data_IF_650654015935
#
_entry.id   IF_650654015935
#
_cell.length_a   1.000
_cell.length_b   1.000
_cell.length_c   1.000
_cell.angle_alpha   90.00
_cell.angle_beta   90.00
_cell.angle_gamma   90.00
#
_symmetry.space_group_name_H-M   'P 1'
#
loop_
_entity.id
_entity.type
_entity.pdbx_description
1 polymer ?
#
# COMPACT_ATOMS: atom_id res chain seq x y z
N UNK A 1 32.85 25.40 -21.91
CA UNK A 1 33.87 24.90 -22.63
C UNK A 1 33.59 23.47 -23.39
N UNK A 2 33.92 22.95 -24.49
CA UNK A 2 33.92 21.38 -25.03
C UNK A 2 34.41 20.43 -23.93
N UNK A 3 33.55 19.39 -23.57
CA UNK A 3 34.19 18.42 -23.86
C UNK A 3 35.55 17.64 -24.15
N UNK A 4 36.19 16.62 -23.82
CA UNK A 4 37.04 15.49 -24.64
C UNK A 4 36.28 15.12 -25.34
N UNK A 5 35.04 14.92 -25.52
CA UNK A 5 34.24 13.65 -25.99
C UNK A 5 34.18 14.55 -27.14
N UNK A 6 33.30 15.91 -26.65
CA UNK A 6 32.75 16.91 -28.00
C UNK A 6 33.44 17.20 -28.72
N UNK A 7 34.97 17.33 -28.77
CA UNK A 7 36.17 17.25 -29.39
C UNK A 7 36.19 16.29 -30.36
N UNK A 8 35.94 14.79 -29.77
CA UNK A 8 36.29 13.67 -30.88
C UNK A 8 35.23 13.60 -31.78
N UNK A 9 33.54 13.91 -31.19
CA UNK A 9 32.61 13.83 -32.18
C UNK A 9 32.53 15.12 -33.30
N UNK A 10 33.08 16.01 -32.86
CA UNK A 10 33.34 17.52 -33.84
C UNK A 10 34.36 16.85 -35.78
N UNK A 11 35.08 16.14 -35.03
CA UNK A 11 35.97 15.73 -36.07
C UNK A 11 35.17 14.54 -37.54
N UNK A 12 33.77 13.99 -36.58
CA UNK A 12 33.24 13.16 -37.74
C UNK A 12 32.40 14.03 -38.03
N UNK A 13 32.08 13.99 -39.64
CA UNK A 13 31.44 14.62 -40.18
C UNK A 13 29.72 14.18 -40.36
N UNK A 14 29.42 14.21 -39.26
CA UNK A 14 27.96 13.21 -38.84
C UNK A 14 27.46 14.10 -37.90
N UNK A 15 26.09 14.20 -37.67
CA UNK A 15 25.34 14.45 -36.72
C UNK A 15 25.89 14.13 -35.51
N UNK A 16 25.77 14.77 -34.24
CA UNK A 16 26.34 14.61 -33.10
C UNK A 16 26.30 12.95 -32.69
N UNK A 17 24.84 12.65 -32.70
CA UNK A 17 24.08 11.12 -32.26
C UNK A 17 24.46 10.36 -33.19
N UNK A 18 25.04 10.06 -34.65
CA UNK A 18 25.19 9.40 -35.33
C UNK A 18 26.73 9.30 -35.10
N UNK A 19 27.47 10.54 -35.07
CA UNK A 19 28.86 10.47 -34.75
C UNK A 19 29.32 9.71 -33.34
N UNK A 20 28.58 9.41 -32.32
CA UNK A 20 28.43 8.83 -31.30
C UNK A 20 28.72 7.56 -31.54
N UNK A 21 28.22 6.65 -32.40
CA UNK A 21 27.67 5.60 -32.88
C UNK A 21 28.76 5.30 -33.49
N UNK A 22 30.16 6.21 -34.47
CA UNK A 22 31.21 6.10 -34.91
C UNK A 22 32.06 5.76 -33.57
N UNK A 23 32.24 6.65 -32.71
CA UNK A 23 33.28 6.77 -31.68
C UNK A 23 33.30 5.35 -30.90
N UNK A 24 32.02 5.01 -30.51
CA UNK A 24 31.47 3.67 -29.80
C UNK A 24 32.56 3.00 -30.28
N UNK A 25 32.69 2.98 -31.71
CA UNK A 25 32.65 1.49 -33.04
C UNK A 25 31.46 0.42 -32.34
N UNK A 26 32.37 -0.65 -33.25
CA UNK A 26 32.02 -2.14 -33.85
C UNK A 26 31.86 -2.68 -35.13
N UNK A 27 31.02 -3.35 -35.49
CA UNK A 27 31.59 -4.25 -36.70
C UNK A 27 30.63 -3.80 -37.83
N UNK A 28 28.71 -3.03 -36.95
CA UNK A 28 28.20 -2.61 -38.22
C UNK A 28 27.81 -0.77 -37.70
N UNK A 29 28.42 -0.60 -36.82
CA UNK A 29 28.95 1.03 -36.48
C UNK A 29 28.42 1.93 -37.76
N UNK A 30 29.35 1.48 -38.81
CA UNK A 30 29.16 2.76 -40.13
C UNK A 30 28.02 1.96 -41.19
N UNK A 31 27.54 1.01 -40.82
CA UNK A 31 26.03 0.98 -41.57
C UNK A 31 25.25 1.45 -41.19
N UNK A 32 24.86 1.02 -39.58
CA UNK A 32 23.77 1.68 -39.30
C UNK A 32 23.94 3.28 -39.27
N UNK A 33 25.24 3.55 -38.73
CA UNK A 33 25.33 5.59 -38.68
C UNK A 33 24.95 5.80 -40.33
N UNK A 34 25.04 4.69 -41.33
CA UNK A 34 24.79 5.75 -43.08
C UNK A 34 23.51 5.63 -43.34
N UNK A 35 22.97 4.52 -42.92
CA UNK A 35 21.38 3.85 -42.65
C UNK A 35 20.24 5.45 -41.99
N UNK A 36 21.03 5.56 -41.14
CA UNK A 36 20.11 6.29 -40.49
C UNK A 36 20.51 8.18 -40.68
N UNK A 37 21.55 8.38 -41.54
CA UNK A 37 21.93 9.34 -41.64
C UNK A 37 21.22 9.31 -43.52
N UNK A 38 21.07 8.72 -44.38
CA UNK A 38 21.02 8.62 -45.81
C UNK A 38 19.31 8.32 -46.11
N UNK A 39 18.59 8.15 -44.98
CA UNK A 39 17.20 7.53 -44.97
C UNK A 39 17.06 6.91 -45.56
N UNK A 40 15.67 5.88 -45.46
CA UNK A 40 15.39 4.75 -45.63
C UNK A 40 15.51 3.76 -46.91
N UNK A 41 16.53 3.05 -46.95
CA UNK A 41 17.07 2.37 -48.32
C UNK A 41 15.37 1.34 -49.20
N UNK A 42 14.57 1.17 -48.11
CA UNK A 42 13.07 0.13 -48.76
C UNK A 42 12.27 0.66 -49.16
N UNK A 43 11.89 0.56 -50.10
CA UNK A 43 10.62 0.93 -50.78
C UNK A 43 9.25 0.36 -49.50
N UNK A 44 8.19 1.42 -49.69
CA UNK A 44 7.22 1.54 -48.37
C UNK A 44 7.07 0.33 -48.05
N UNK A 45 7.30 0.61 -46.82
CA UNK A 45 6.83 -1.07 -46.15
C UNK A 45 6.69 -0.56 -44.44
N UNK A 46 5.49 -1.73 -43.83
CA UNK A 46 5.14 -1.51 -42.91
C UNK A 46 5.87 -2.33 -41.70
N UNK A 47 7.35 -1.85 -41.73
CA UNK A 47 7.98 -2.36 -40.95
C UNK A 47 9.26 -1.64 -40.44
N UNK A 48 8.94 -1.45 -39.41
CA UNK A 48 10.03 -0.60 -38.79
C UNK A 48 11.25 -1.05 -38.16
N UNK A 49 11.85 -2.00 -38.41
CA UNK A 49 13.08 -2.90 -38.01
C UNK A 49 14.05 -2.43 -39.12
N UNK A 50 14.87 -1.78 -37.98
CA UNK A 50 16.37 -1.46 -38.97
C UNK A 50 17.35 -2.66 -39.25
N UNK A 51 17.34 -3.80 -38.32
CA UNK A 51 17.89 -5.03 -38.57
C UNK A 51 17.31 -5.71 -40.18
N UNK A 52 16.57 -5.70 -40.48
CA UNK A 52 15.54 -5.65 -42.27
C UNK A 52 16.47 -4.74 -43.04
N UNK A 53 16.62 -3.68 -42.60
CA UNK A 53 17.62 -2.56 -43.64
C UNK A 53 19.07 -2.92 -43.71
N UNK A 54 19.54 -3.16 -42.46
CA UNK A 54 20.64 -3.31 -42.53
C UNK A 54 21.16 -4.86 -42.98
N UNK A 55 20.26 -6.10 -43.00
CA UNK A 55 20.29 -7.03 -44.02
C UNK A 55 19.91 -7.04 -45.06
N UNK A 56 19.45 -6.02 -46.01
CA UNK A 56 18.70 -6.23 -47.29
C UNK A 56 20.30 -5.22 -48.13
N UNK A 57 20.74 -4.21 -47.01
CA UNK A 57 21.75 -3.71 -47.75
C UNK A 57 23.06 -4.18 -48.05
N UNK A 58 23.50 -5.30 -46.92
CA UNK A 58 24.41 -6.45 -46.77
C UNK A 58 24.31 -7.65 -48.10
N UNK A 59 22.99 -8.18 -48.31
CA UNK A 59 22.64 -8.89 -49.55
C UNK A 59 23.13 -7.85 -51.34
N UNK A 60 22.56 -6.36 -50.78
CA UNK A 60 23.05 -5.83 -52.14
C UNK A 60 24.44 -5.58 -52.08
N UNK A 61 25.01 -5.51 -51.33
CA UNK A 61 26.79 -5.15 -51.39
C UNK A 61 27.03 -6.74 -51.39
N UNK A 62 26.70 -7.91 -51.21
CA UNK A 62 26.81 -9.28 -51.59
C UNK A 62 26.39 -10.10 -52.65
N UNK A 63 26.26 -8.94 -53.66
CA UNK A 63 25.33 -9.27 -55.14
C UNK A 63 24.28 -10.82 -54.67
N UNK A 64 24.12 -10.85 -53.48
CA UNK A 64 22.73 -12.06 -52.63
C UNK A 64 21.10 -11.33 -53.82
N UNK A 65 20.83 -11.64 -53.97
CA UNK A 65 19.39 -12.16 -54.79
C UNK A 65 18.26 -12.02 -53.84
N UNK A 66 17.89 -10.82 -53.15
CA UNK A 66 16.34 -11.23 -51.79
C UNK A 66 15.69 -10.56 -52.63
N UNK A 67 14.54 -11.14 -53.10
CA UNK A 67 13.82 -11.01 -53.01
C UNK A 67 12.05 -10.52 -52.33
N UNK A 68 12.72 -10.30 -51.28
CA UNK A 68 11.92 -9.97 -50.39
C UNK A 68 11.16 -8.55 -49.99
N UNK A 69 12.38 -7.76 -50.81
CA UNK A 69 12.43 -6.02 -50.33
C UNK A 69 13.07 -5.64 -51.57
N UNK A 70 11.92 -4.67 -51.75
CA UNK A 70 12.33 -3.74 -52.85
C UNK A 70 13.45 -2.79 -52.62
N UNK A 71 14.50 -2.36 -52.67
CA UNK A 71 15.21 -1.46 -52.80
C UNK A 71 15.28 -0.15 -53.79
N UNK A 72 15.78 1.06 -52.76
CA UNK A 72 15.50 2.15 -53.26
C UNK A 72 17.33 2.42 -53.97
N UNK A 73 17.74 2.20 -54.94
CA UNK A 73 18.59 1.81 -55.15
C UNK A 73 19.73 2.83 -55.46
N UNK A 74 18.97 3.89 -55.52
CA UNK A 74 19.88 5.36 -54.94
C UNK A 74 20.12 5.77 -53.67
N UNK A 75 19.44 5.38 -52.80
CA UNK A 75 20.09 5.38 -51.22
C UNK A 75 20.96 4.55 -51.38
N UNK A 76 20.91 3.19 -51.38
CA UNK A 76 21.81 1.80 -50.98
C UNK A 76 23.39 2.70 -51.66
N UNK A 77 23.31 3.34 -53.11
CA UNK A 77 24.80 3.40 -53.42
C UNK A 77 25.09 4.55 -52.78
N UNK A 78 24.90 5.79 -51.77
CA UNK A 78 24.78 6.63 -51.27
C UNK A 78 24.96 6.30 -49.90
N UNK A 79 24.47 5.20 -49.13
CA UNK A 79 24.94 4.36 -48.32
C UNK A 79 26.02 3.69 -48.22
N UNK A 80 26.55 3.01 -49.30
CA UNK A 80 27.74 2.49 -49.58
C UNK A 80 29.12 3.75 -49.62
N UNK A 81 28.84 4.81 -50.35
CA UNK A 81 29.82 5.71 -50.31
C UNK A 81 30.20 6.41 -48.74
N UNK A 82 28.34 6.50 -48.38
CA UNK A 82 29.18 7.01 -46.91
C UNK A 82 29.43 5.72 -45.63
N UNK A 83 29.71 4.44 -46.13
CA UNK A 83 30.54 3.41 -45.33
C UNK A 83 31.58 3.44 -45.50
N UNK A 84 31.88 3.92 -46.93
CA UNK A 84 33.85 3.49 -47.16
C UNK A 84 34.21 5.02 -46.29
N UNK A 85 33.46 6.23 -46.67
CA UNK A 85 33.99 7.54 -45.57
C UNK A 85 34.18 7.58 -43.96
N UNK A 86 32.83 6.68 -43.91
CA UNK A 86 32.90 6.76 -42.21
C UNK A 86 34.02 5.51 -42.12
N UNK A 87 34.30 4.69 -42.46
CA UNK A 87 35.62 3.82 -42.05
C UNK A 87 36.39 4.11 -41.29
N UNK A 88 36.77 5.53 -41.87
CA UNK A 88 38.22 6.14 -41.18
C UNK A 88 38.18 7.16 -40.47
N UNK A 89 37.44 6.58 -39.95
CA UNK A 89 36.59 7.46 -38.38
C UNK A 89 36.72 6.28 -37.19
N UNK A 90 36.67 4.63 -38.02
CA UNK A 90 36.60 3.83 -36.92
C UNK A 90 37.93 3.61 -36.10
N UNK A 91 37.96 4.47 -34.81
CA UNK A 91 39.02 4.03 -33.98
C UNK A 91 38.91 2.98 -33.28
N UNK A 92 37.64 2.38 -32.74
CA UNK A 92 37.59 1.13 -31.81
C UNK A 92 37.09 0.30 -32.28
N UNK A 93 37.28 -0.80 -31.86
CA UNK A 93 36.72 -2.16 -32.08
C UNK A 93 36.14 -2.66 -30.57
N UNK A 94 34.63 -2.95 -30.67
CA UNK A 94 33.75 -2.64 -29.54
C UNK A 94 32.97 -3.91 -30.16
N UNK A 95 31.97 -4.98 -29.19
CA UNK A 95 31.38 -5.96 -29.30
C UNK A 95 29.92 -5.48 -29.07
N UNK A 96 29.70 -4.48 -29.30
CA UNK A 96 28.72 -3.80 -29.46
C UNK A 96 27.23 -4.27 -30.45
N UNK A 97 26.37 -5.02 -29.93
CA UNK A 97 24.81 -5.24 -30.72
C UNK A 97 24.50 -3.62 -31.84
N UNK A 98 24.55 -3.69 -32.84
CA UNK A 98 23.13 -2.65 -33.55
C UNK A 98 22.57 -1.86 -32.62
N UNK A 99 21.87 -2.44 -31.43
CA UNK A 99 20.89 -2.54 -30.35
C UNK A 99 21.37 -1.11 -29.87
N UNK A 100 22.54 -1.55 -28.96
CA UNK A 100 23.56 -1.12 -28.43
C UNK A 100 24.13 0.02 -28.49
N UNK A 101 24.24 0.23 -30.13
CA UNK A 101 24.95 1.18 -30.79
C UNK A 101 24.00 2.90 -30.60
N UNK A 102 22.47 1.91 -31.53
CA UNK A 102 21.72 2.98 -31.65
C UNK A 102 21.23 3.78 -30.11
N UNK A 103 21.44 3.03 -28.82
CA UNK A 103 20.97 2.96 -27.71
C UNK A 103 22.19 4.06 -27.50
N UNK A 104 23.23 3.99 -27.38
CA UNK A 104 24.59 5.10 -27.21
C UNK A 104 23.98 6.25 -28.09
N UNK A 105 22.88 6.37 -29.18
CA UNK A 105 23.14 7.57 -29.85
C UNK A 105 21.66 8.12 -29.62
N UNK A 106 20.94 7.34 -29.05
CA UNK A 106 19.23 7.61 -28.67
C UNK A 106 18.90 7.32 -27.29
N UNK A 107 19.88 7.65 -26.29
CA UNK A 107 19.37 7.30 -24.96
C UNK A 107 18.07 7.69 -24.52
N UNK A 108 17.56 8.94 -24.56
CA UNK A 108 16.54 9.23 -24.67
C UNK A 108 15.08 8.80 -25.33
N UNK A 109 15.07 7.82 -26.37
CA UNK A 109 14.55 7.29 -26.92
C UNK A 109 14.10 5.19 -26.87
N UNK A 110 14.75 4.84 -25.48
CA UNK A 110 14.96 3.82 -25.27
C UNK A 110 13.07 3.75 -24.90
N UNK A 111 12.58 2.79 -25.25
CA UNK A 111 10.96 2.61 -25.32
C UNK A 111 10.58 1.24 -24.78
N UNK A 112 9.79 1.33 -23.86
CA UNK A 112 9.11 -0.05 -22.66
C UNK A 112 7.75 -0.20 -23.99
N UNK A 113 7.28 -1.20 -23.84
CA UNK A 113 6.09 -1.19 -24.63
C UNK A 113 4.94 -0.97 -23.18
N UNK A 114 3.72 -0.88 -23.79
CA UNK A 114 2.92 -0.14 -22.78
C UNK A 114 1.62 -1.43 -22.77
N UNK A 115 1.47 -1.38 -21.70
CA UNK A 115 -0.09 -2.95 -21.92
C UNK A 115 -1.18 -2.72 -22.46
N UNK A 116 -1.88 -3.79 -23.52
CA UNK A 116 -2.64 -2.87 -23.96
C UNK A 116 -2.60 -3.70 -25.76
N UNK A 117 -3.15 -3.81 -26.76
CA UNK A 117 -3.39 -4.19 -27.88
C UNK A 117 -3.23 -3.49 -28.97
N UNK A 118 -2.71 -2.10 -28.54
CA UNK A 118 -1.83 -1.20 -29.34
C UNK A 118 -0.26 -1.28 -28.97
N UNK A 119 0.78 -1.50 -30.56
CA UNK A 119 1.73 -1.26 -30.00
C UNK A 119 2.07 0.28 -29.26
N UNK A 120 1.63 0.80 -28.45
CA UNK A 120 2.14 2.12 -27.92
C UNK A 120 3.73 1.51 -26.98
N UNK A 121 4.36 2.76 -26.87
CA UNK A 121 5.73 2.86 -25.99
C UNK A 121 5.34 4.39 -25.05
N UNK A 122 6.33 3.65 -24.03
CA UNK A 122 6.77 5.05 -23.04
C UNK A 122 8.25 5.24 -23.34
N UNK A 123 8.86 6.04 -23.77
CA UNK A 123 9.70 6.75 -24.00
C UNK A 123 10.93 6.83 -22.67
N UNK A 124 12.23 7.00 -22.56
CA UNK A 124 12.89 7.37 -21.96
C UNK A 124 12.76 8.65 -21.36
N UNK A 125 12.59 9.60 -21.96
CA UNK A 125 12.36 11.13 -21.90
C UNK A 125 11.08 11.32 -21.68
N UNK A 126 10.28 10.38 -21.25
CA UNK A 126 8.75 10.29 -20.77
C UNK A 126 7.59 10.70 -22.10
N UNK A 127 8.17 10.65 -23.06
CA UNK A 127 7.01 10.99 -24.13
C UNK A 127 6.65 9.44 -24.57
N UNK A 128 5.26 9.51 -25.36
CA UNK A 128 4.55 8.38 -25.80
C UNK A 128 5.08 8.12 -27.43
N UNK A 129 5.15 6.76 -27.76
CA UNK A 129 5.23 6.71 -29.41
C UNK A 129 4.74 5.55 -29.67
N UNK A 130 3.98 5.41 -31.32
CA UNK A 130 3.20 4.52 -31.17
C UNK A 130 3.56 3.65 -33.18
N UNK A 131 3.44 2.79 -32.71
CA UNK A 131 3.99 1.74 -34.42
C UNK A 131 2.47 1.25 -35.30
N UNK A 132 3.04 1.16 -36.09
CA UNK A 132 1.89 0.49 -37.31
C UNK A 132 1.31 -0.66 -36.22
N UNK A 133 0.09 -0.82 -36.47
CA UNK A 133 -0.58 -2.05 -35.68
C UNK A 133 -0.30 -3.18 -36.53
N UNK A 134 0.47 -3.57 -37.69
CA UNK A 134 0.57 -4.52 -38.65
C UNK A 134 2.25 -4.94 -38.35
N UNK A 135 3.09 -4.12 -37.21
CA UNK A 135 4.43 -3.78 -37.27
C UNK A 135 4.71 -5.47 -36.43
N UNK A 136 6.04 -5.85 -37.23
CA UNK A 136 6.10 -6.93 -36.55
C UNK A 136 7.09 -6.66 -35.15
N UNK A 137 7.45 -5.82 -35.31
CA UNK A 137 8.05 -5.64 -33.54
C UNK A 137 6.83 -5.10 -32.37
N UNK A 138 5.51 -5.01 -33.03
CA UNK A 138 4.95 -3.99 -31.96
C UNK A 138 4.59 -4.57 -30.86
N UNK A 139 5.17 -6.25 -30.49
CA UNK A 139 5.04 -7.18 -29.47
C UNK A 139 6.12 -6.98 -28.65
N UNK A 140 7.44 -6.54 -29.28
CA UNK A 140 8.54 -6.33 -28.66
C UNK A 140 8.33 -5.45 -27.32
N UNK A 141 9.29 -6.07 -25.99
CA UNK A 141 9.20 -5.22 -24.63
C UNK A 141 9.59 -3.80 -24.59
N UNK A 142 11.21 -4.18 -25.22
CA UNK A 142 11.69 -2.40 -25.20
C UNK A 142 12.48 -2.45 -26.92
N UNK A 143 12.24 -1.50 -27.15
CA UNK A 143 12.98 -0.54 -28.78
C UNK A 143 13.90 0.68 -28.53
N UNK A 144 14.53 0.71 -29.08
CA UNK A 144 15.11 1.96 -29.34
C UNK A 144 14.59 2.46 -30.60
N UNK A 145 13.81 3.88 -30.54
CA UNK A 145 13.43 4.65 -31.60
C UNK A 145 14.57 5.53 -31.72
N UNK A 146 14.44 4.93 -33.19
CA UNK A 146 16.13 5.50 -34.32
C UNK A 146 15.04 7.04 -34.85
N UNK A 147 13.84 6.86 -35.87
CA UNK A 147 13.10 7.64 -36.29
C UNK A 147 12.11 7.75 -35.73
N UNK A 148 11.44 9.20 -35.79
CA UNK A 148 10.22 9.73 -35.20
C UNK A 148 9.55 10.74 -36.36
N UNK A 149 8.28 10.72 -36.44
CA UNK A 149 7.94 11.36 -37.21
C UNK A 149 7.45 13.36 -36.05
N UNK A 150 8.30 13.37 -35.21
CA UNK A 150 7.90 14.72 -34.38
C UNK A 150 6.70 14.86 -34.06
N UNK A 151 5.48 14.50 -33.88
CA UNK A 151 4.39 14.66 -33.16
C UNK A 151 4.62 14.65 -31.75
N UNK A 152 3.57 15.85 -31.31
CA UNK A 152 4.13 16.03 -29.70
C UNK A 152 3.32 15.21 -28.77
N UNK A 153 2.40 15.01 -28.93
CA UNK A 153 1.27 13.79 -28.57
C UNK A 153 1.71 12.80 -28.33
N UNK A 154 1.80 12.00 -29.32
CA UNK A 154 2.11 10.59 -29.52
C UNK A 154 3.44 10.37 -30.70
N UNK A 155 4.32 10.05 -30.75
CA UNK A 155 4.85 10.29 -31.85
C UNK A 155 4.86 9.01 -32.56
N UNK A 156 4.87 8.84 -33.98
CA UNK A 156 4.98 7.42 -35.07
C UNK A 156 6.28 7.09 -34.97
N UNK A 157 6.71 5.95 -34.69
CA UNK A 157 7.76 4.96 -35.31
C UNK A 157 7.52 5.00 -36.31
N UNK A 158 9.19 5.04 -37.21
CA UNK A 158 9.48 5.05 -37.95
C UNK A 158 10.38 3.89 -38.47
N UNK A 159 11.56 4.13 -37.29
CA UNK A 159 12.42 2.90 -37.40
C UNK A 159 12.89 2.91 -36.22
N UNK A 160 12.60 1.88 -35.42
CA UNK A 160 13.59 1.13 -34.34
C UNK A 160 14.44 -0.18 -34.10
N UNK A 161 14.90 -0.64 -33.65
CA UNK A 161 15.44 -1.70 -33.13
C UNK A 161 15.06 -2.48 -32.07
N UNK A 162 15.01 -3.63 -31.74
CA UNK A 162 14.83 -4.22 -30.09
C UNK A 162 16.01 -4.02 -29.88
N UNK A 163 15.44 -3.98 -28.23
CA UNK A 163 16.53 -4.35 -27.54
C UNK A 163 16.38 -5.23 -26.19
N UNK A 164 17.43 -5.78 -25.61
CA UNK A 164 17.23 -6.40 -24.78
C UNK A 164 17.17 -5.74 -23.50
N UNK A 165 16.43 -5.89 -22.18
CA UNK A 165 16.73 -5.37 -20.68
C UNK A 165 17.97 -5.56 -20.00
N UNK A 166 18.45 -6.86 -20.33
CA UNK A 166 20.34 -6.96 -20.33
C UNK A 166 20.76 -5.40 -20.44
N UNK A 167 20.95 -5.48 -22.42
CA UNK A 167 21.38 -4.87 -22.98
C UNK A 167 21.25 -3.15 -22.30
N UNK A 168 20.13 -2.46 -21.71
CA UNK A 168 20.13 -1.69 -21.42
C UNK A 168 20.72 -1.36 -20.42
N UNK A 169 20.63 -2.48 -19.14
CA UNK A 169 21.42 -2.69 -17.66
C UNK A 169 23.16 -2.49 -17.77
N UNK A 170 23.34 -3.20 -19.29
CA UNK A 170 24.87 -3.19 -19.29
C UNK A 170 25.38 -1.84 -19.59
N UNK A 171 24.76 -1.12 -20.97
CA UNK A 171 24.87 0.12 -21.15
C UNK A 171 24.50 1.63 -19.92
N UNK A 172 23.75 1.55 -19.52
CA UNK A 172 23.19 2.50 -18.59
C UNK A 172 23.37 1.99 -16.65
N UNK A 173 23.61 1.20 -16.47
CA UNK A 173 23.58 0.80 -14.97
C UNK A 173 23.92 1.86 -14.02
N UNK A 174 24.59 2.59 -14.31
CA UNK A 174 25.31 4.17 -13.74
C UNK A 174 23.99 5.12 -13.82
N UNK A 175 23.25 4.65 -14.08
CA UNK A 175 21.96 5.51 -14.76
C UNK A 175 20.92 5.37 -14.29
N UNK A 176 20.68 4.10 -13.60
CA UNK A 176 19.63 3.34 -13.70
C UNK A 176 19.49 3.70 -11.94
N UNK A 177 17.94 4.08 -11.70
CA UNK A 177 17.89 4.03 -10.21
C UNK A 177 16.66 3.55 -9.93
N UNK A 178 17.17 2.91 -8.83
CA UNK A 178 16.10 2.20 -7.49
C UNK A 178 15.67 3.08 -6.99
N UNK A 179 14.06 2.88 -7.27
CA UNK A 179 13.53 3.74 -5.93
C UNK A 179 12.31 2.71 -5.50
N UNK A 180 12.34 2.32 -3.78
CA UNK A 180 11.74 1.62 -3.23
C UNK A 180 10.55 2.51 -2.56
N UNK A 181 9.40 2.04 -2.88
CA UNK A 181 8.26 2.53 -2.03
C UNK A 181 7.36 1.93 -1.00
N UNK A 182 6.11 2.32 0.03
CA UNK A 182 5.97 1.59 0.66
C UNK A 182 5.17 2.62 1.27
N UNK A 183 3.88 2.46 0.72
CA UNK A 183 2.83 3.60 0.81
C UNK A 183 1.41 2.25 1.12
N UNK A 184 0.24 3.20 1.86
CA UNK A 184 -1.21 2.58 1.36
C UNK A 184 -1.48 3.26 0.73
N UNK A 185 -1.93 1.54 -0.04
CA UNK A 185 -3.42 2.05 -0.98
C UNK A 185 -4.42 2.25 -0.77
N UNK A 186 -5.44 2.90 -0.89
CA UNK A 186 -6.32 3.67 -0.73
C UNK A 186 -7.21 2.68 -1.69
N UNK A 187 -7.14 2.49 -2.87
CA UNK A 187 -8.33 1.33 -3.46
C UNK A 187 -8.26 -0.04 -3.18
N UNK A 188 -6.96 -0.71 -2.60
CA UNK A 188 -6.49 -2.22 -2.16
C UNK A 188 -6.81 -1.83 -0.99
N UNK A 189 -6.90 -1.07 -0.12
CA UNK A 189 -7.22 -1.39 1.19
C UNK A 189 -5.89 -1.99 2.22
N UNK A 190 -4.67 -1.62 1.45
CA UNK A 190 -3.96 -2.69 2.37
C UNK A 190 -1.96 -1.68 1.88
N UNK A 191 -1.06 -2.00 2.61
CA UNK A 191 0.30 -1.55 2.14
C UNK A 191 1.01 -2.15 0.91
N UNK A 192 0.89 -1.52 0.05
CA UNK A 192 2.21 -1.71 -1.20
C UNK A 192 3.65 -1.95 -0.99
N UNK A 193 4.39 -2.37 -1.38
CA UNK A 193 5.52 -2.50 -1.31
C UNK A 193 6.09 -2.67 -2.92
N UNK A 194 6.54 -1.51 -3.17
CA UNK A 194 7.59 -1.81 -5.14
C UNK A 194 8.84 -1.48 -5.10
N UNK A 195 9.44 -2.19 -5.78
CA UNK A 195 10.71 -1.08 -6.28
C UNK A 195 10.53 -1.68 -7.90
N UNK A 196 11.15 -0.09 -7.76
CA UNK A 196 11.49 0.24 -9.42
C UNK A 196 12.53 0.43 -9.85
N UNK A 197 12.97 0.00 -10.76
CA UNK A 197 14.19 0.13 -11.70
C UNK A 197 13.80 1.04 -12.72
N UNK A 198 14.58 2.40 -12.89
CA UNK A 198 14.28 3.57 -14.01
C UNK A 198 15.15 3.90 -14.50
N UNK A 199 15.28 4.41 -15.44
CA UNK A 199 16.16 5.20 -16.86
C UNK A 199 15.65 6.27 -17.17
N UNK A 200 15.64 7.71 -17.00
CA UNK A 200 14.88 8.59 -16.75
C UNK A 200 13.53 8.63 -16.19
N UNK A 201 12.65 8.44 -17.31
CA UNK A 201 11.01 8.44 -17.19
C UNK A 201 10.35 7.09 -17.22
N UNK A 202 11.74 6.10 -17.83
CA UNK A 202 11.09 5.27 -17.83
C UNK A 202 11.35 4.08 -16.81
N UNK A 203 10.14 3.64 -16.65
CA UNK A 203 10.21 2.20 -15.59
C UNK A 203 10.45 0.98 -16.25
N UNK A 204 11.95 0.64 -16.48
CA UNK A 204 12.43 -0.73 -16.64
C UNK A 204 11.88 -2.00 -15.93
N UNK A 205 11.91 -2.16 -14.68
CA UNK A 205 11.46 -3.15 -14.17
C UNK A 205 10.59 -2.45 -12.71
N UNK A 206 9.52 -3.55 -12.28
CA UNK A 206 8.61 -2.97 -11.31
C UNK A 206 8.29 -4.87 -10.71
N UNK A 207 8.89 -4.93 -9.28
CA UNK A 207 7.96 -5.75 -8.32
C UNK A 207 8.09 -5.58 -7.18
N UNK A 208 7.43 -6.63 -6.17
CA UNK A 208 7.09 -6.47 -4.93
C UNK A 208 8.69 -6.40 -3.91
N UNK A 209 8.53 -5.68 -3.30
CA UNK A 209 9.66 -4.91 -2.51
C UNK A 209 9.36 -5.77 -1.32
N UNK A 210 9.63 -7.36 -0.86
CA UNK A 210 9.47 -8.27 -0.39
C UNK A 210 10.30 -7.80 0.92
N UNK A 211 11.31 -7.20 1.27
CA UNK A 211 12.05 -7.15 2.42
C UNK A 211 12.36 -6.04 2.97
N UNK A 212 11.03 -4.87 2.65
CA UNK A 212 10.78 -3.83 3.11
C UNK A 212 10.73 -3.38 4.38
N UNK A 213 11.34 -2.88 5.07
CA UNK A 213 11.98 -2.29 6.64
C UNK A 213 10.52 -2.02 7.50
N UNK A 214 10.57 -2.70 7.88
CA UNK A 214 8.78 -2.87 9.17
C UNK A 214 8.43 -1.76 9.92
N UNK A 215 9.86 -0.35 9.93
CA UNK A 215 8.86 0.20 10.07
C UNK A 215 8.33 1.47 9.10
N UNK A 216 8.70 1.55 8.08
CA UNK A 216 7.96 1.57 6.88
C UNK A 216 6.75 0.98 6.51
N UNK A 217 6.81 -0.40 6.51
CA UNK A 217 5.07 -0.80 6.52
C UNK A 217 3.93 -0.18 7.85
N UNK A 218 4.25 0.23 9.05
CA UNK A 218 4.12 0.68 10.13
C UNK A 218 3.62 1.67 9.62
N UNK A 219 4.83 2.98 8.93
CA UNK A 219 4.39 3.93 9.02
C UNK A 219 2.84 4.46 7.75
N UNK A 220 3.41 3.64 6.89
CA UNK A 220 2.19 3.03 5.80
C UNK A 220 0.43 2.54 6.29
N UNK A 221 0.72 1.96 7.55
CA UNK A 221 -0.06 1.59 7.91
C UNK A 221 -0.86 2.22 8.89
N UNK A 222 -0.12 3.12 9.54
CA UNK A 222 -0.88 4.40 10.29
C UNK A 222 -1.26 5.24 9.36
N UNK A 223 -0.97 5.86 8.22
CA UNK A 223 -2.46 6.25 7.45
C UNK A 223 -2.98 5.57 6.87
N UNK A 224 -2.72 4.10 6.62
CA UNK A 224 -4.29 3.29 6.39
C UNK A 224 -5.03 3.80 7.77
N UNK A 225 -4.77 3.43 8.99
CA UNK A 225 -5.32 3.60 10.02
C UNK A 225 -6.22 5.28 10.12
N UNK A 226 -5.32 5.88 9.56
CA UNK A 226 -6.44 7.15 9.76
C UNK A 226 -7.18 7.81 8.84
N UNK A 227 -7.12 6.72 7.54
CA UNK A 227 -8.18 6.71 6.49
C UNK A 227 -9.60 5.63 7.11
N UNK A 228 -9.20 4.14 8.03
CA UNK A 228 -10.35 3.62 8.30
C UNK A 228 -11.09 3.75 9.85
N UNK A 229 -10.29 4.37 10.10
CA UNK A 229 -11.06 5.09 11.62
C UNK A 229 -10.31 3.58 12.98
N UNK A 230 -11.02 3.77 13.51
CA UNK A 230 -11.14 2.69 15.10
C UNK A 230 -11.77 1.82 14.99
N UNK A 231 -11.54 0.62 15.00
CA UNK A 231 -12.25 -0.50 14.94
C UNK A 231 -12.43 -1.36 16.43
N UNK A 232 -13.09 -0.65 17.32
CA UNK A 232 -12.74 -0.89 18.81
C UNK A 232 -13.59 -1.77 19.15
N UNK A 233 -13.21 -3.25 20.05
CA UNK A 233 -13.74 -4.22 20.78
C UNK A 233 -14.47 -3.75 22.05
N UNK A 234 -15.46 -4.57 22.49
CA UNK A 234 -16.61 -3.83 23.11
C UNK A 234 -15.84 -3.82 24.41
N UNK A 235 -14.37 -4.38 24.77
CA UNK A 235 -13.39 -4.23 25.97
C UNK A 235 -13.02 -3.18 25.57
N UNK A 236 -12.56 -2.83 24.40
CA UNK A 236 -11.55 -1.44 24.34
C UNK A 236 -12.63 -0.47 24.56
N UNK A 237 -13.91 -0.21 24.09
CA UNK A 237 -15.37 0.51 24.44
C UNK A 237 -15.41 1.25 25.82
N UNK A 238 -15.68 -0.40 26.50
CA UNK A 238 -15.64 -0.28 27.98
C UNK A 238 -14.55 0.01 29.03
N UNK A 239 -13.28 0.06 28.01
CA UNK A 239 -12.05 0.81 28.87
C UNK A 239 -12.59 1.91 28.55
N UNK A 240 -12.27 2.44 27.20
CA UNK A 240 -12.26 4.41 26.74
C UNK A 240 -13.17 4.81 27.93
N UNK A 241 -14.48 4.22 28.41
CA UNK A 241 -15.51 5.06 28.70
C UNK A 241 -14.67 5.04 30.20
N UNK A 242 -14.32 4.10 31.04
CA UNK A 242 -13.75 4.47 32.01
C UNK A 242 -13.09 5.81 32.44
N UNK A 243 -12.10 5.53 30.89
CA UNK A 243 -11.20 6.25 31.33
C UNK A 243 -11.62 8.10 31.31
N UNK A 244 -12.79 7.97 30.31
CA UNK A 244 -13.63 8.99 30.26
C UNK A 244 -14.00 9.46 31.36
N UNK A 245 -15.05 8.65 32.32
CA UNK A 245 -15.44 8.99 33.36
C UNK A 245 -14.44 9.34 34.47
N UNK A 246 -13.09 8.73 34.55
CA UNK A 246 -12.34 8.98 35.70
C UNK A 246 -12.04 10.27 35.50
N UNK A 247 -12.48 10.93 34.90
CA UNK A 247 -12.00 12.71 34.07
C UNK A 247 -10.61 13.06 34.02
N UNK A 248 -9.89 14.09 34.68
CA UNK A 248 -9.31 15.01 34.31
C UNK A 248 -7.71 14.25 34.95
N UNK A 249 -7.86 13.27 35.68
CA UNK A 249 -6.62 12.78 36.64
C UNK A 249 -5.96 11.73 35.31
N UNK A 250 -6.72 11.62 34.12
CA UNK A 250 -6.62 10.45 33.27
C UNK A 250 -6.39 11.31 31.92
N UNK A 251 -5.79 10.77 30.96
CA UNK A 251 -4.94 11.30 29.44
C UNK A 251 -6.54 11.70 28.61
N UNK A 252 -6.56 12.64 27.97
CA UNK A 252 -7.80 12.43 26.98
C UNK A 252 -7.22 11.33 25.92
N UNK A 253 -8.43 10.53 25.92
CA UNK A 253 -8.43 9.38 25.02
C UNK A 253 -9.41 9.57 24.08
N UNK A 254 -10.34 10.74 23.84
CA UNK A 254 -11.12 10.56 22.51
C UNK A 254 -10.57 10.32 20.97
N UNK A 255 -11.27 9.78 19.91
CA UNK A 255 -10.63 9.25 18.75
C UNK A 255 -9.54 10.25 18.28
N UNK A 256 -10.38 11.97 18.39
CA UNK A 256 -9.49 12.82 17.82
C UNK A 256 -7.90 12.76 18.28
N UNK A 257 -8.03 12.84 19.58
CA UNK A 257 -6.66 12.52 20.41
C UNK A 257 -6.03 11.22 19.80
N UNK A 258 -6.52 10.19 20.53
CA UNK A 258 -5.72 8.89 19.84
C UNK A 258 -5.18 9.18 18.20
N UNK A 259 -6.17 9.66 17.36
CA UNK A 259 -5.87 9.91 16.18
C UNK A 259 -4.54 10.60 16.11
N UNK A 260 -4.39 11.58 16.69
CA UNK A 260 -3.33 12.30 16.16
C UNK A 260 -2.04 12.20 17.17
N UNK A 261 -2.09 11.39 17.84
CA UNK A 261 -0.87 10.69 18.55
C UNK A 261 -0.89 9.19 18.38
N UNK A 262 -1.43 8.32 17.31
CA UNK A 262 -1.46 7.23 16.59
C UNK A 262 0.40 7.03 16.66
N UNK A 263 1.16 7.52 16.01
CA UNK A 263 2.62 7.14 16.03
C UNK A 263 3.00 6.79 17.54
N UNK A 264 2.50 7.43 18.12
CA UNK A 264 3.25 6.96 20.07
C UNK A 264 2.53 5.77 20.26
N UNK A 265 1.17 5.62 20.41
CA UNK A 265 0.80 4.46 21.20
C UNK A 265 0.54 3.04 20.26
N UNK A 266 0.44 3.33 19.23
CA UNK A 266 -0.11 2.59 18.26
C UNK A 266 1.07 1.62 17.39
N UNK A 267 1.80 2.28 16.85
CA UNK A 267 3.12 2.26 16.16
C UNK A 267 3.86 0.79 17.00
N UNK A 268 3.70 0.76 18.19
CA UNK A 268 4.65 -0.70 18.86
C UNK A 268 3.81 -1.68 18.47
N UNK A 269 2.51 -1.63 18.01
CA UNK A 269 2.05 -2.57 18.63
C UNK A 269 1.49 -3.25 16.94
N UNK A 270 1.80 -2.27 15.85
CA UNK A 270 1.34 -2.95 14.22
C UNK A 270 2.10 -3.44 13.57
N UNK A 271 2.74 -4.51 14.23
CA UNK A 271 3.87 -5.55 13.51
C UNK A 271 2.94 -6.90 12.90
N UNK A 272 3.41 -6.79 11.36
CA UNK A 272 2.14 -7.78 10.83
C UNK A 272 1.42 -7.53 10.55
N UNK A 273 0.29 -6.00 10.83
CA UNK A 273 -0.91 -5.49 10.17
C UNK A 273 -0.25 -4.40 9.00
N UNK A 274 -0.83 -5.06 7.85
CA UNK A 274 -0.71 -4.88 6.23
C UNK A 274 -1.49 -4.24 5.90
N UNK A 275 -3.13 -4.81 6.78
CA UNK A 275 -4.00 -4.46 5.42
C UNK A 275 -5.44 -4.03 6.44
N UNK A 276 -6.37 -3.78 5.73
CA UNK A 276 -7.68 -3.10 6.17
C UNK A 276 -8.46 -4.62 7.41
N UNK A 277 -8.34 -5.42 6.40
CA UNK A 277 -8.57 -7.20 7.55
C UNK A 277 -7.84 -7.26 8.30
N UNK A 278 -6.70 -6.84 8.48
CA UNK A 278 -5.53 -7.18 9.83
C UNK A 278 -6.16 -6.90 10.85
N UNK A 279 -6.47 -5.26 10.52
CA UNK A 279 -6.57 -3.78 10.99
C UNK A 279 -8.27 -4.16 11.89
N UNK A 280 -8.68 -4.45 11.09
CA UNK A 280 -10.65 -5.08 11.91
C UNK A 280 -10.17 -6.36 12.74
N UNK A 281 -9.17 -6.95 12.37
CA UNK A 281 -8.97 -8.35 13.69
C UNK A 281 -7.93 -7.49 14.62
N UNK A 282 -7.27 -6.45 14.83
CA UNK A 282 -6.94 -6.20 15.60
C UNK A 282 -7.42 -5.25 16.92
N UNK A 283 -7.14 -6.24 18.06
CA UNK A 283 -7.86 -5.65 19.29
C UNK A 283 -6.93 -4.43 19.74
N UNK A 284 -7.63 -3.27 19.99
CA UNK A 284 -6.81 -1.74 20.11
C UNK A 284 -6.68 -1.86 21.64
N UNK A 285 -7.20 -2.93 22.54
CA UNK A 285 -7.60 -2.54 24.14
C UNK A 285 -5.66 -2.89 24.77
N UNK A 286 -4.70 -3.79 23.85
CA UNK A 286 -3.53 -3.48 24.54
C UNK A 286 -2.98 -2.28 24.25
N UNK A 287 -2.67 -1.98 23.13
CA UNK A 287 -2.35 -0.69 22.99
C UNK A 287 -2.97 0.50 23.48
N UNK A 288 -3.73 0.96 23.91
CA UNK A 288 -4.95 1.66 24.25
C UNK A 288 -4.49 1.62 26.15
N UNK A 289 -4.19 0.88 26.44
CA UNK A 289 -3.67 0.35 28.02
C UNK A 289 -2.45 0.86 28.00
N UNK A 290 -1.58 0.62 27.31
CA UNK A 290 0.03 0.91 27.08
C UNK A 290 0.02 2.77 26.84
N UNK A 291 -0.75 3.30 27.27
CA UNK A 291 -1.13 4.97 26.87
C UNK A 291 -1.31 5.20 28.93
N UNK A 292 -1.58 4.62 29.85
CA UNK A 292 -1.66 4.66 30.98
C UNK A 292 -0.61 4.11 31.60
N UNK A 293 -0.24 4.94 32.97
CA UNK A 293 1.17 4.32 33.37
C UNK A 293 0.85 3.08 34.26
N UNK A 294 1.44 2.84 35.54
CA UNK A 294 1.19 1.20 36.15
C UNK A 294 -0.02 2.37 37.01
N UNK A 295 0.73 3.15 37.82
CA UNK A 295 -0.17 3.88 38.81
C UNK A 295 -1.09 4.32 38.37
N UNK A 296 -1.89 5.30 37.34
CA UNK A 296 -2.82 5.33 36.39
C UNK A 296 -3.33 4.18 36.29
N UNK A 297 -3.13 2.99 35.98
CA UNK A 297 -4.17 1.96 36.21
C UNK A 297 -4.37 1.16 36.96
N UNK A 298 -3.72 0.75 37.87
CA UNK A 298 -4.20 0.60 39.60
C UNK A 298 -4.89 1.67 40.11
N UNK A 299 -5.25 2.96 39.78
CA UNK A 299 -5.94 3.84 40.11
C UNK A 299 -7.53 3.87 39.38
N UNK A 300 -7.19 3.45 37.82
CA UNK A 300 -8.65 3.63 37.13
C UNK A 300 -9.47 2.08 37.81
N UNK A 301 -7.99 1.22 37.97
CA UNK A 301 -9.33 -0.12 38.69
C UNK A 301 -9.68 0.38 40.07
N UNK A 302 -9.23 1.12 41.00
CA UNK A 302 -9.96 1.55 42.32
C UNK A 302 -11.08 2.10 42.30
N UNK A 303 -11.01 3.77 40.87
CA UNK A 303 -11.62 4.17 41.09
C UNK A 303 -13.31 4.27 40.41
N UNK A 304 -12.90 3.49 39.16
CA UNK A 304 -13.98 3.01 37.81
C UNK A 304 -13.71 1.51 37.67
N UNK A 305 -13.83 0.54 38.82
CA UNK A 305 -13.88 -1.03 38.75
C UNK A 305 -14.28 -1.02 37.21
N UNK A 306 -13.69 -2.39 36.95
CA UNK A 306 -14.43 -3.23 35.54
C UNK A 306 -15.29 -4.10 36.06
N UNK A 307 -15.34 -4.48 37.15
CA UNK A 307 -16.26 -5.38 38.06
C UNK A 307 -16.94 -4.75 39.04
N UNK A 308 -18.07 -5.18 39.34
CA UNK A 308 -18.76 -4.82 40.80
C UNK A 308 -18.52 -6.46 41.26
N UNK A 309 -18.06 -6.11 42.94
CA UNK A 309 -18.26 -7.18 43.59
C UNK A 309 -18.98 -7.52 44.85
N UNK A 310 -20.47 -8.85 44.00
CA UNK A 310 -21.02 -8.58 45.13
C UNK A 310 -21.25 -9.16 46.02
N UNK A 311 -22.15 -9.04 47.36
CA UNK A 311 -22.52 -9.66 48.97
C UNK A 311 -21.69 -11.09 48.64
N UNK A 312 -21.77 -11.80 47.54
CA UNK A 312 -21.57 -13.07 47.40
C UNK A 312 -20.50 -13.51 46.96
N UNK A 313 -19.70 -12.25 47.17
CA UNK A 313 -18.41 -12.52 46.38
C UNK A 313 -17.57 -12.57 44.63
N UNK A 314 -19.08 -12.37 43.95
CA UNK A 314 -19.08 -12.45 42.61
C UNK A 314 -18.33 -11.55 41.78
N UNK A 315 -17.97 -11.55 40.94
CA UNK A 315 -17.42 -10.32 40.08
C UNK A 315 -18.35 -10.12 38.89
N UNK A 316 -18.94 -9.14 38.64
CA UNK A 316 -20.55 -8.89 37.66
C UNK A 316 -19.39 -7.74 36.77
N UNK A 317 -19.47 -7.82 35.48
CA UNK A 317 -19.43 -6.69 34.83
C UNK A 317 -19.71 -5.74 35.07
N UNK A 318 -19.51 -4.17 35.01
CA UNK A 318 -19.86 -3.45 34.80
C UNK A 318 -19.73 -2.50 33.57
N UNK A 319 -21.26 -2.38 33.14
CA UNK A 319 -20.95 -1.35 31.99
C UNK A 319 -20.91 -0.44 31.94
N UNK A 320 -19.91 0.69 31.18
CA UNK A 320 -19.83 2.44 31.23
C UNK A 320 -20.22 2.79 30.06
N UNK A 321 -21.11 2.40 29.09
CA UNK A 321 -21.49 3.05 27.58
C UNK A 321 -22.46 3.82 27.72
N UNK A 322 -23.03 4.11 28.84
CA UNK A 322 -24.33 5.26 29.08
C UNK A 322 -23.63 6.14 29.83
N UNK A 323 -24.38 7.48 30.59
CA UNK A 323 -24.15 8.18 31.60
C UNK A 323 -23.90 7.38 32.74
N UNK A 324 -24.51 6.93 33.07
CA UNK A 324 -24.21 5.95 34.80
C UNK A 324 -23.51 4.76 34.34
N UNK A 325 -22.87 4.27 35.49
CA UNK A 325 -22.38 2.64 35.09
C UNK A 325 -23.59 1.91 35.56
N UNK A 326 -23.54 1.42 35.19
CA UNK A 326 -24.60 -0.34 35.14
C UNK A 326 -24.38 -1.63 35.19
N UNK A 327 -25.22 -2.52 36.23
CA UNK A 327 -24.44 -3.38 36.11
C UNK A 327 -26.47 -4.42 35.85
N UNK A 328 -26.14 -5.65 35.66
CA UNK A 328 -27.49 -6.21 35.86
C UNK A 328 -27.54 -7.94 36.65
N UNK A 329 -28.08 -7.95 37.89
CA UNK A 329 -27.83 -8.68 38.85
C UNK A 329 -28.97 -9.28 39.15
N UNK A 330 -29.23 -10.73 40.05
CA UNK A 330 -29.81 -11.18 40.08
C UNK A 330 -30.32 -10.57 41.81
N UNK A 331 -31.57 -10.41 41.84
CA UNK A 331 -31.94 -9.65 43.14
C UNK A 331 -31.21 -10.09 44.19
N UNK A 332 -31.48 -11.41 44.12
CA UNK A 332 -31.27 -12.30 45.85
C UNK A 332 -29.56 -11.95 45.86
N UNK A 333 -29.18 -11.55 45.03
CA UNK A 333 -28.21 -11.21 45.14
C UNK A 333 -27.63 -9.80 45.85
N UNK A 334 -28.27 -8.87 46.05
CA UNK A 334 -27.84 -7.85 46.89
C UNK A 334 -29.03 -7.58 47.66
N UNK A 335 -29.50 -8.66 48.35
CA UNK A 335 -30.18 -8.96 50.16
C UNK A 335 -28.98 -8.39 50.94
N UNK A 336 -29.02 -7.58 51.76
CA UNK A 336 -28.39 -6.98 52.82
C UNK A 336 -27.78 -5.92 52.71
N UNK A 337 -27.87 -5.31 51.16
CA UNK A 337 -27.07 -4.33 50.96
C UNK A 337 -27.90 -2.87 51.33
N UNK A 338 -27.36 -1.99 52.46
CA UNK A 338 -28.05 -0.91 53.01
C UNK A 338 -27.48 0.39 52.42
N UNK A 339 -26.47 0.10 51.55
CA UNK A 339 -25.97 1.48 51.33
C UNK A 339 -26.13 1.48 49.25
N UNK A 340 -26.64 1.74 48.51
CA UNK A 340 -26.59 1.87 46.85
C UNK A 340 -25.12 2.03 46.52
N UNK A 341 -24.28 0.87 45.82
CA UNK A 341 -22.95 0.98 45.08
C UNK A 341 -22.76 1.75 44.24
N UNK A 342 -21.74 2.36 44.30
CA UNK A 342 -20.81 3.43 43.61
C UNK A 342 -19.95 3.10 42.43
N UNK A 343 -19.74 3.59 41.52
CA UNK A 343 -18.19 3.68 40.81
C UNK A 343 -17.96 5.31 40.30
N UNK A 344 -16.62 5.50 40.82
CA UNK A 344 -16.16 7.09 41.34
C UNK A 344 -16.91 8.14 41.48
N UNK A 345 -17.86 7.58 42.84
CA UNK A 345 -18.78 8.47 43.30
C UNK A 345 -19.87 8.64 42.70
N UNK A 346 -20.26 7.88 41.50
CA UNK A 346 -21.43 8.00 40.85
C UNK A 346 -21.99 6.85 41.25
N UNK A 347 -23.41 7.02 41.25
CA UNK A 347 -24.42 5.62 41.82
C UNK A 347 -24.33 4.90 40.40
N UNK A 348 -24.66 3.52 40.72
CA UNK A 348 -24.58 2.16 39.97
C UNK A 348 -25.84 2.13 39.41
N UNK A 349 -26.58 2.45 38.46
CA UNK A 349 -28.02 1.72 37.72
C UNK A 349 -27.95 0.22 37.85
N UNK A 350 -28.68 -0.39 38.50
CA UNK A 350 -28.85 -1.87 39.29
C UNK A 350 -29.89 -2.52 37.94
N UNK A 351 -29.86 -2.77 37.44
CA UNK A 351 -31.12 -3.57 37.18
C UNK A 351 -31.39 -4.70 37.08
N UNK A 352 -32.12 -5.32 38.36
CA UNK A 352 -32.59 -6.44 38.82
C UNK A 352 -33.00 -7.83 37.82
N UNK A 353 -32.71 -9.00 38.13
CA UNK A 353 -33.06 -9.81 37.34
C UNK A 353 -33.80 -10.85 38.32
N UNK A 354 -34.58 -11.55 37.57
CA UNK A 354 -35.44 -12.66 38.33
C UNK A 354 -34.24 -13.90 38.10
N UNK A 355 -34.50 -15.08 38.96
CA UNK A 355 -34.00 -15.91 39.13
C UNK A 355 -33.72 -16.61 37.72
N UNK A 356 -34.58 -16.65 36.90
CA UNK A 356 -34.57 -17.12 35.26
C UNK A 356 -34.09 -15.93 34.72
N UNK A 357 -33.60 -14.98 35.16
CA UNK A 357 -32.69 -13.79 34.13
C UNK A 357 -33.46 -13.13 33.66
N UNK A 358 -34.16 -12.92 33.56
CA UNK A 358 -35.24 -11.89 33.33
C UNK A 358 -35.27 -10.74 34.27
N UNK A 359 -35.52 -9.00 33.39
CA UNK A 359 -35.67 -8.04 33.88
C UNK A 359 -36.82 -8.27 35.15
N UNK A 360 -36.61 -6.94 36.21
CA UNK A 360 -37.87 -7.04 37.05
C UNK A 360 -37.87 -5.74 37.03
N UNK A 361 -36.69 -4.71 37.23
CA UNK A 361 -36.75 -3.50 37.89
C UNK A 361 -35.51 -2.74 37.88
N UNK A 362 -35.22 -1.55 37.14
CA UNK A 362 -34.24 -1.04 37.54
C UNK A 362 -34.20 0.50 38.73
N UNK A 363 -33.09 0.14 39.23
CA UNK A 363 -32.80 0.94 40.02
C UNK A 363 -31.31 2.17 40.29
N UNK A 364 -31.65 3.26 40.73
CA UNK A 364 -30.47 3.79 41.18
C UNK A 364 -30.38 3.97 42.92
N UNK A 365 -31.07 4.00 43.30
CA UNK A 365 -31.41 3.81 44.72
C UNK A 365 -31.65 2.35 45.29
N UNK A 366 -30.83 1.72 45.55
CA UNK A 366 -31.28 0.92 46.41
C UNK A 366 -32.45 0.24 47.86
N UNK A 367 -31.53 1.48 48.57
CA UNK A 367 -32.51 1.23 49.80
C UNK A 367 -33.87 1.64 49.44
N UNK A 368 -34.31 3.02 48.77
CA UNK A 368 -35.73 3.49 48.18
C UNK A 368 -36.51 2.43 47.41
N UNK A 369 -35.85 1.44 46.69
CA UNK A 369 -36.29 0.31 45.92
C UNK A 369 -36.89 -0.64 47.89
N UNK A 370 -35.79 -1.09 48.13
CA UNK A 370 -36.50 -1.71 49.19
C UNK A 370 -37.33 -1.56 50.18
N UNK A 371 -37.41 -0.09 50.07
CA UNK A 371 -38.83 0.40 51.04
C UNK A 371 -40.13 0.53 50.50
N UNK A 372 -39.38 0.69 49.21
CA UNK A 372 -41.03 0.99 47.95
C UNK A 372 -41.54 -0.50 47.74
N UNK A 373 -40.95 -0.16 46.32
CA UNK A 373 -41.35 -1.20 45.26
C UNK A 373 -41.03 -2.30 45.01
N UNK A 374 -40.05 -2.89 46.13
CA UNK A 374 -39.44 -4.09 46.83
C UNK A 374 -41.08 -5.61 47.08
N UNK A 375 -42.10 -4.61 47.47
CA UNK A 375 -43.54 -5.18 48.28
C UNK A 375 -43.87 -5.91 46.86
N UNK A 376 -44.17 -4.57 45.86
CA UNK A 376 -44.79 -5.50 44.79
C UNK A 376 -43.87 -6.61 43.67
N UNK A 377 -43.01 -6.23 43.76
CA UNK A 377 -42.09 -7.57 43.30
C UNK A 377 -41.99 -8.67 44.24
N UNK A 378 -41.87 -8.16 45.35
CA UNK A 378 -41.66 -9.68 46.58
C UNK A 378 -43.32 -10.62 45.88
N UNK A 379 -44.19 -9.65 45.91
CA UNK A 379 -45.61 -10.53 45.73
C UNK A 379 -45.65 -11.21 44.19
N UNK A 380 -45.43 -10.14 43.42
CA UNK A 380 -45.07 -11.13 42.10
C UNK A 380 -43.98 -12.03 41.89
N UNK A 381 -43.22 -12.16 42.28
CA UNK A 381 -42.02 -13.10 42.03
C UNK A 381 -42.44 -14.53 43.28
N UNK A 382 -43.02 -14.09 44.04
CA UNK A 382 -43.16 -14.97 45.12
C UNK A 382 -44.04 -16.18 44.23
N UNK A 383 -44.94 -15.51 43.53
CA UNK A 383 -46.07 -16.14 42.44
C UNK A 383 -44.94 -16.98 41.78
N UNK A 384 -44.72 -16.61 40.69
CA UNK A 384 -43.55 -16.97 39.99
C UNK A 384 -42.60 -17.73 39.83
N UNK A 385 -41.62 -17.97 41.12
CA UNK A 385 -40.47 -18.93 41.67
C UNK A 385 -40.87 -18.85 43.10
N UNK A 386 -41.66 -19.41 43.51
CA UNK A 386 -42.21 -20.37 44.95
C UNK A 386 -40.88 -20.85 45.71
N UNK A 387 -39.87 -21.95 44.83
CA UNK A 387 -39.33 -22.46 45.40
C UNK A 387 -37.66 -20.74 46.03
N UNK A 388 -37.64 -20.02 45.55
CA UNK A 388 -36.82 -19.45 46.30
C UNK A 388 -36.79 -18.44 47.43
N UNK A 389 -36.05 -17.82 47.65
CA UNK A 389 -36.20 -17.08 49.00
C UNK A 389 -36.42 -15.59 48.81
N UNK A 390 -37.63 -15.08 49.54
CA UNK A 390 -38.35 -13.90 49.17
C UNK A 390 -38.69 -13.32 50.41
N UNK A 391 -37.47 -12.91 51.04
CA UNK A 391 -37.87 -12.50 52.57
C UNK A 391 -38.61 -10.85 52.60
N UNK A 392 -39.08 -10.84 53.69
CA UNK A 392 -39.86 -9.23 54.20
C UNK A 392 -38.96 -8.36 54.39
N UNK A 393 -38.20 -7.92 54.90
CA UNK A 393 -36.87 -7.09 55.10
C UNK A 393 -35.42 -7.39 54.21
N UNK A 394 -35.75 -7.27 52.92
CA UNK A 394 -34.56 -7.46 52.24
C UNK A 394 -33.28 -6.85 52.62
N UNK A 395 -33.03 -5.45 52.94
CA UNK A 395 -31.86 -5.10 53.55
C UNK A 395 -31.12 -5.68 54.85
N UNK A 396 -31.88 -6.64 55.71
CA UNK A 396 -31.50 -6.78 56.77
C UNK A 396 -31.02 -8.92 56.25
N UNK A 397 -31.28 -9.13 55.42
CA UNK A 397 -31.55 -10.76 54.93
C UNK A 397 -30.09 -10.79 53.86
N UNK A 398 -29.41 -12.08 54.03
CA UNK A 398 -28.48 -13.08 53.92
C UNK A 398 -28.87 -12.80 52.52
N UNK A 399 -27.80 -12.44 51.34
CA UNK A 399 -27.75 -12.44 49.55
C UNK A 399 -27.48 -14.37 49.84
N UNK A 400 -28.74 -14.61 48.49
CA UNK A 400 -28.37 -16.52 48.32
C UNK A 400 -28.54 -16.28 47.12
N UNK A 401 -28.10 -17.29 46.42
CA UNK A 401 -28.82 -17.87 45.23
C UNK A 401 -29.54 -19.42 45.23
N UNK A 402 -29.28 -19.78 46.75
CA UNK A 402 -29.71 -21.13 47.04
C UNK A 402 -31.11 -21.14 47.08
N UNK A 403 -32.39 -22.47 46.33
CA UNK A 403 -33.80 -22.46 46.50
C UNK A 403 -33.30 -22.94 48.17
N UNK A 404 -34.89 -22.64 48.30
CA UNK A 404 -35.57 -23.10 49.94
C UNK A 404 -35.30 -24.82 50.23
N UNK A 405 -34.57 -25.05 51.07
CA UNK A 405 -34.34 -26.86 50.98
C UNK A 405 -35.68 -27.11 51.14
N UNK A 406 -36.14 -28.63 50.69
CA UNK A 406 -37.87 -28.50 51.32
C UNK A 406 -37.90 -29.12 52.42
N UNK A 407 -38.57 -28.66 53.60
CA UNK A 407 -38.46 -29.32 55.01
C UNK A 407 -39.59 -31.00 54.35
#
# INVERSE_FOLDING_TARGET
QITKIGRSLSKIPLHPRLAKIILAGGKDATLLASILSNGDPLNNMNNSDINVRISSVKNYQNQKSDSSYSLKVPIVREIMKEISRLSKHLTNQSDYTVAQLAALAYPDRIGKRREGKAPRYILSNGKGAIMAGSDPLGSVPFIVACNLDGNLQEAKIRQCLPITLSEIKELFGNQIISIQTCEWSKRQKKVLTNQQEKLGQLTLEEKVWRDAPSNMIIEAMLDGVEQLGFFHSENAKTFLARVKMAGDKFPNMSDEKLMATRKTWLAPFLSGIKSANDWKKFDTLKALKSILTWDQTQLLEKLIPSNFITPLGRKIKVTYENELPEISIRIQEMYGQKVHPKSGGIPIRVTFLSPAGREIQTTTDIVSFWDSSYKDVRKDMRGRYPKHFWPENPSESKATLKTKTRN
#
